data_IF_938606520190
#
_entry.id   IF_938606520190
#
_cell.length_a   1.000
_cell.length_b   1.000
_cell.length_c   1.000
_cell.angle_alpha   90.00
_cell.angle_beta   90.00
_cell.angle_gamma   90.00
#
_symmetry.space_group_name_H-M   'P 1'
#
loop_
_entity.id
_entity.type
_entity.pdbx_description
1 polymer ?
#
# COMPACT_ATOMS: atom_id res chain seq x y z
N UNK A 1 7.43 11.57 -19.74
CA UNK A 1 6.88 9.98 -20.18
C UNK A 1 7.39 8.88 -19.92
N UNK A 2 6.30 8.15 -19.02
CA UNK A 2 6.45 6.86 -18.24
C UNK A 2 6.39 5.72 -18.67
N UNK A 3 7.41 5.06 -19.29
CA UNK A 3 7.66 3.37 -19.77
C UNK A 3 7.13 2.67 -18.67
N UNK A 4 6.81 1.75 -19.44
CA UNK A 4 6.32 0.06 -18.12
C UNK A 4 7.00 -0.99 -19.05
N UNK A 5 8.04 -1.84 -17.93
CA UNK A 5 8.59 -2.83 -18.14
C UNK A 5 7.93 -4.07 -17.38
N UNK A 6 7.05 -4.90 -18.20
CA UNK A 6 6.81 -6.36 -17.71
C UNK A 6 7.93 -7.35 -17.99
N UNK A 7 8.13 -8.08 -16.62
CA UNK A 7 9.00 -9.21 -17.14
C UNK A 7 8.44 -10.41 -16.38
N UNK A 8 7.84 -11.22 -16.90
CA UNK A 8 7.54 -12.73 -17.36
C UNK A 8 8.44 -14.03 -17.02
N UNK A 9 9.59 -13.58 -16.49
CA UNK A 9 10.96 -14.46 -16.64
C UNK A 9 11.58 -14.63 -17.82
N UNK A 10 10.92 -15.64 -18.90
CA UNK A 10 11.76 -15.47 -20.37
C UNK A 10 11.22 -14.50 -21.42
N UNK A 11 10.20 -13.73 -20.91
CA UNK A 11 9.63 -12.84 -21.71
C UNK A 11 9.74 -11.57 -20.79
N UNK A 12 9.77 -10.59 -21.71
CA UNK A 12 10.54 -9.22 -21.36
C UNK A 12 9.83 -8.07 -22.38
N UNK A 13 8.88 -7.15 -21.87
CA UNK A 13 8.20 -6.34 -23.00
C UNK A 13 8.12 -4.52 -22.20
N UNK A 14 8.37 -3.76 -23.04
CA UNK A 14 8.30 -2.53 -22.96
C UNK A 14 6.89 -1.78 -23.57
N UNK A 15 6.48 -1.12 -22.35
CA UNK A 15 5.15 -0.11 -22.91
C UNK A 15 5.34 0.99 -22.19
N UNK A 16 4.41 2.01 -23.13
CA UNK A 16 3.86 3.54 -22.62
C UNK A 16 3.02 3.30 -21.61
N UNK A 17 3.12 3.68 -20.45
CA UNK A 17 2.37 3.18 -18.78
C UNK A 17 1.26 3.61 -18.60
N UNK A 18 0.96 4.81 -19.62
CA UNK A 18 -0.30 5.76 -20.01
C UNK A 18 -0.73 4.97 -20.75
N UNK A 19 -1.07 4.51 -21.86
CA UNK A 19 -1.27 3.76 -23.17
C UNK A 19 -1.68 2.32 -23.00
N UNK A 20 -0.61 1.65 -22.13
CA UNK A 20 -0.62 0.25 -22.72
C UNK A 20 -0.23 -0.29 -24.15
N UNK A 21 0.01 0.81 -24.58
CA UNK A 21 0.91 0.77 -26.07
C UNK A 21 2.57 0.19 -25.86
N UNK A 22 2.66 -1.13 -26.36
CA UNK A 22 3.71 -1.33 -27.06
C UNK A 22 5.04 -0.25 -27.26
N UNK A 23 5.79 -0.63 -26.49
CA UNK A 23 7.17 0.58 -27.35
C UNK A 23 8.39 -0.25 -26.88
N UNK A 24 9.62 0.32 -28.10
CA UNK A 24 10.89 -0.01 -28.27
C UNK A 24 11.49 0.80 -27.73
N UNK A 25 12.20 0.76 -26.19
CA UNK A 25 13.16 2.02 -25.81
C UNK A 25 14.33 1.05 -25.31
N UNK A 26 15.54 1.51 -25.71
CA UNK A 26 17.09 1.03 -25.52
C UNK A 26 17.80 1.90 -24.78
N UNK A 27 17.21 3.00 -24.53
CA UNK A 27 18.04 3.73 -23.44
C UNK A 27 18.72 3.13 -22.19
N UNK A 28 20.25 3.56 -21.92
CA UNK A 28 20.18 2.92 -20.79
C UNK A 28 19.93 2.75 -19.16
N UNK A 29 19.20 3.47 -19.11
CA UNK A 29 18.43 3.64 -18.14
C UNK A 29 17.15 1.81 -18.22
N UNK A 30 16.49 2.22 -19.26
CA UNK A 30 15.85 1.48 -19.70
C UNK A 30 16.19 -0.41 -19.63
N UNK A 31 17.91 -0.67 -20.62
CA UNK A 31 18.55 -1.27 -20.18
C UNK A 31 19.15 -1.74 -18.91
N UNK A 32 19.47 -0.87 -17.87
CA UNK A 32 19.79 -1.07 -16.52
C UNK A 32 18.39 -2.31 -15.88
N UNK A 33 17.14 -1.30 -16.32
CA UNK A 33 15.93 -2.05 -15.34
C UNK A 33 15.64 -3.17 -15.68
N UNK A 34 15.89 -3.33 -16.99
CA UNK A 34 15.23 -4.65 -17.80
C UNK A 34 16.89 -5.90 -17.16
N UNK A 35 17.63 -5.31 -17.01
CA UNK A 35 19.00 -6.46 -16.60
C UNK A 35 18.68 -6.45 -15.00
N UNK A 36 18.12 -5.80 -14.40
CA UNK A 36 18.00 -6.00 -12.60
C UNK A 36 16.45 -6.73 -12.65
N UNK A 37 15.68 -6.66 -13.63
CA UNK A 37 14.30 -7.29 -13.36
C UNK A 37 14.89 -8.67 -14.16
N UNK A 38 15.42 -9.02 -15.10
CA UNK A 38 15.87 -10.38 -15.40
C UNK A 38 16.70 -10.60 -14.45
N UNK A 39 17.76 -10.63 -13.47
CA UNK A 39 18.49 -11.11 -12.75
C UNK A 39 17.48 -11.43 -11.33
N UNK A 40 16.74 -10.63 -10.93
CA UNK A 40 15.60 -10.73 -9.55
C UNK A 40 14.34 -10.90 -9.74
N UNK A 41 13.75 -12.36 -10.47
CA UNK A 41 12.84 -12.97 -10.38
C UNK A 41 12.00 -12.69 -9.39
N UNK A 42 10.77 -12.47 -9.00
CA UNK A 42 10.09 -12.10 -7.72
C UNK A 42 9.38 -13.50 -7.55
N UNK A 43 9.89 -13.91 -6.43
CA UNK A 43 9.56 -15.74 -5.31
C UNK A 43 8.36 -15.96 -5.57
N UNK A 44 7.35 -14.88 -5.09
CA UNK A 44 6.09 -15.16 -5.02
C UNK A 44 5.33 -13.95 -3.37
N UNK A 45 4.41 -13.91 -3.41
CA UNK A 45 3.92 -12.99 -2.08
C UNK A 45 4.16 -13.84 -0.98
N UNK A 46 3.68 -15.49 -0.77
CA UNK A 46 3.82 -15.89 0.41
C UNK A 46 5.40 -16.74 0.58
N UNK A 47 6.22 -16.80 -0.17
CA UNK A 47 7.58 -17.45 -0.31
C UNK A 47 8.14 -16.62 1.12
N UNK A 48 9.41 -17.07 1.82
CA UNK A 48 9.83 -16.99 3.07
C UNK A 48 11.35 -16.03 2.09
N UNK A 49 11.17 -15.55 0.74
CA UNK A 49 12.23 -14.67 0.32
C UNK A 49 11.45 -13.99 0.05
N UNK A 50 10.21 -13.35 0.20
CA UNK A 50 9.79 -12.17 -0.54
C UNK A 50 10.66 -10.66 0.08
N UNK A 51 10.69 -10.80 1.01
CA UNK A 51 11.53 -9.66 1.76
C UNK A 51 13.39 -9.42 1.10
N UNK A 52 13.34 -10.60 1.04
CA UNK A 52 15.16 -10.60 0.80
C UNK A 52 14.96 -10.36 -0.35
N UNK A 53 14.22 -10.32 -1.83
CA UNK A 53 13.71 -9.96 -2.76
C UNK A 53 14.13 -8.51 -2.82
N UNK A 54 13.38 -7.81 -2.23
CA UNK A 54 13.03 -6.82 -2.20
C UNK A 54 14.48 -5.59 -1.79
N UNK A 55 15.02 -5.99 -0.46
CA UNK A 55 16.58 -5.84 -0.48
C UNK A 55 17.52 -5.88 -1.75
N UNK A 56 17.52 -7.72 -2.11
CA UNK A 56 18.36 -7.33 -3.10
C UNK A 56 18.57 -6.70 -4.27
N UNK A 57 16.98 -6.64 -4.71
CA UNK A 57 16.83 -5.54 -6.13
C UNK A 57 16.96 -4.27 -5.56
N UNK A 58 16.92 -3.83 -4.60
CA UNK A 58 16.73 -2.70 -4.24
C UNK A 58 18.93 -2.63 -4.04
N UNK A 59 19.50 -2.71 -3.38
CA UNK A 59 20.60 -2.87 -3.73
C UNK A 59 21.88 -2.99 -5.18
N UNK A 60 20.88 -4.11 -5.85
CA UNK A 60 21.52 -3.68 -7.44
C UNK A 60 21.00 -2.62 -7.99
N UNK A 61 19.99 -1.90 -8.00
CA UNK A 61 19.53 -0.11 -7.86
C UNK A 61 20.50 0.50 -7.15
N UNK A 62 20.69 0.23 -6.19
CA UNK A 62 21.67 1.83 -4.95
C UNK A 62 23.12 1.55 -6.22
N UNK A 63 23.56 0.06 -6.54
CA UNK A 63 25.10 0.03 -7.41
C UNK A 63 24.93 0.39 -8.70
N UNK A 64 23.96 0.21 -9.32
CA UNK A 64 23.51 0.84 -10.98
C UNK A 64 23.14 2.44 -11.06
N UNK A 65 22.10 2.84 -10.51
CA UNK A 65 21.55 3.91 -10.65
C UNK A 65 22.23 5.25 -9.55
N UNK A 66 22.64 4.32 -8.25
CA UNK A 66 23.26 5.61 -7.17
C UNK A 66 22.33 6.81 -6.80
N UNK A 67 20.91 6.03 -6.24
CA UNK A 67 20.02 7.31 -5.95
C UNK A 67 20.66 7.94 -4.35
N UNK A 68 19.58 8.80 -4.30
CA UNK A 68 19.62 9.17 -3.07
C UNK A 68 18.49 8.85 -2.21
N UNK A 69 17.29 8.76 -2.84
CA UNK A 69 16.46 8.30 -1.93
C UNK A 69 15.71 7.10 -2.47
N UNK A 70 15.31 6.41 -1.54
CA UNK A 70 14.22 5.17 -1.42
C UNK A 70 13.36 5.03 -1.10
N UNK A 71 12.13 4.51 -1.42
CA UNK A 71 11.22 4.20 -1.05
C UNK A 71 10.93 2.18 -1.04
N UNK A 72 10.77 1.77 -0.07
CA UNK A 72 10.77 0.17 0.55
C UNK A 72 9.64 -0.35 0.93
N UNK A 73 9.00 -1.40 0.84
CA UNK A 73 7.88 -2.00 1.23
C UNK A 73 8.29 -3.44 1.24
N UNK A 74 8.20 -3.65 2.62
CA UNK A 74 8.30 -5.60 2.66
C UNK A 74 6.83 -5.50 3.32
N UNK A 75 6.14 -6.31 2.83
CA UNK A 75 4.26 -7.16 3.05
C UNK A 75 4.61 -8.60 3.09
N UNK A 76 5.85 -9.22 2.80
CA UNK A 76 5.88 -10.93 2.69
C UNK A 76 5.12 -11.56 4.65
N UNK A 77 5.41 -11.09 5.56
CA UNK A 77 4.81 -10.99 7.03
C UNK A 77 3.44 -10.48 6.46
N UNK A 78 3.04 -10.02 5.73
CA UNK A 78 1.46 -9.38 6.02
C UNK A 78 0.59 -10.36 5.24
N UNK A 79 1.36 -11.11 4.18
CA UNK A 79 0.68 -11.99 2.97
C UNK A 79 0.96 -13.05 3.69
N UNK A 80 1.57 -14.15 4.52
CA UNK A 80 1.47 -14.87 5.33
C UNK A 80 0.95 -14.68 6.97
N UNK A 81 0.44 -13.60 7.06
CA UNK A 81 -0.39 -13.58 8.68
C UNK A 81 -1.74 -13.59 8.13
N UNK A 82 -1.94 -12.95 6.98
CA UNK A 82 -3.49 -12.64 6.42
C UNK A 82 -4.01 -13.88 5.55
N UNK A 83 -3.22 -14.92 5.08
CA UNK A 83 -3.67 -15.97 4.46
C UNK A 83 -3.05 -16.95 5.08
N UNK A 84 -2.15 -17.15 5.87
CA UNK A 84 -1.68 -18.10 6.84
C UNK A 84 -1.96 -18.51 8.18
N UNK A 85 -2.37 -19.25 9.04
CA UNK A 85 -2.03 -19.27 10.65
C UNK A 85 -0.80 -19.47 10.87
N UNK A 86 0.24 -18.92 10.31
CA UNK A 86 1.39 -19.29 11.02
C UNK A 86 1.37 -19.21 12.66
N UNK A 87 1.92 -20.27 13.15
CA UNK A 87 2.20 -20.37 15.03
C UNK A 87 3.00 -19.00 15.17
N UNK A 88 2.60 -18.83 16.95
CA UNK A 88 3.43 -18.04 17.05
C UNK A 88 4.73 -17.84 17.11
N UNK A 89 5.77 -18.92 17.08
CA UNK A 89 7.51 -18.67 16.70
C UNK A 89 7.51 -18.32 15.01
N UNK A 90 6.81 -19.38 14.27
CA UNK A 90 6.96 -18.97 12.93
C UNK A 90 6.68 -16.98 12.68
N UNK A 91 5.47 -16.50 13.53
CA UNK A 91 5.20 -15.00 13.11
C UNK A 91 6.41 -14.26 13.73
N UNK A 92 6.78 -14.54 14.88
CA UNK A 92 8.03 -13.73 15.28
C UNK A 92 9.27 -13.84 14.61
N UNK A 93 9.15 -14.89 13.80
CA UNK A 93 10.53 -15.09 13.17
C UNK A 93 10.16 -14.38 11.66
N UNK A 94 9.08 -14.04 11.10
CA UNK A 94 8.83 -13.79 10.01
C UNK A 94 9.42 -12.09 10.36
N UNK A 95 9.02 -11.95 11.66
CA UNK A 95 8.82 -10.31 11.86
C UNK A 95 10.28 -9.76 12.32
N UNK A 96 10.96 -10.83 12.56
CA UNK A 96 12.56 -10.61 13.23
C UNK A 96 13.46 -10.57 11.74
N UNK A 97 12.81 -11.62 10.64
CA UNK A 97 13.49 -11.65 9.47
C UNK A 97 13.51 -10.40 8.46
N UNK A 98 12.26 -9.63 8.37
CA UNK A 98 12.22 -8.24 8.07
C UNK A 98 12.77 -7.08 8.58
N UNK A 99 12.99 -6.88 9.98
CA UNK A 99 14.16 -6.06 10.54
C UNK A 99 15.83 -6.67 10.56
N UNK A 100 15.70 -7.46 10.41
CA UNK A 100 17.48 -8.30 9.77
C UNK A 100 17.65 -7.83 8.13
N UNK A 101 16.63 -7.38 7.25
CA UNK A 101 16.69 -6.91 5.75
C UNK A 101 16.65 -5.38 5.84
N UNK A 102 15.79 -4.85 6.94
CA UNK A 102 16.25 -3.63 7.13
C UNK A 102 17.34 -3.22 7.20
N UNK A 103 18.22 -3.67 8.48
CA UNK A 103 19.42 -3.51 8.98
C UNK A 103 20.63 -3.88 7.42
N UNK A 104 20.39 -4.81 6.60
CA UNK A 104 20.99 -5.40 5.95
C UNK A 104 20.98 -4.23 4.70
N UNK A 105 20.06 -4.01 4.56
CA UNK A 105 20.12 -3.00 3.14
C UNK A 105 20.05 -1.41 3.72
N UNK A 106 20.48 -0.90 5.16
CA UNK A 106 20.74 -0.24 5.86
C UNK A 106 22.95 -0.36 5.73
N UNK A 107 23.34 -1.57 6.54
CA UNK A 107 24.38 -1.37 6.56
C UNK A 107 25.15 -1.77 4.76
N UNK A 108 24.57 -2.27 3.98
CA UNK A 108 25.22 -2.42 2.62
C UNK A 108 25.09 -0.96 1.15
N UNK A 109 23.70 -0.47 1.76
CA UNK A 109 23.57 0.49 0.87
C UNK A 109 24.06 2.04 1.67
N UNK A 110 23.99 2.27 3.02
CA UNK A 110 24.89 3.17 3.66
C UNK A 110 23.51 4.56 4.08
N UNK A 111 22.16 4.27 3.34
CA UNK A 111 21.21 4.79 3.71
C UNK A 111 20.55 4.97 4.93
N UNK A 112 20.38 5.94 5.28
CA UNK A 112 19.13 6.51 6.84
C UNK A 112 17.85 5.93 6.47
N UNK A 113 18.17 4.74 7.51
CA UNK A 113 16.37 4.21 7.26
C UNK A 113 15.29 4.98 8.21
N UNK A 114 14.52 5.03 7.31
CA UNK A 114 13.40 5.80 8.62
C UNK A 114 11.99 4.70 8.07
N UNK A 115 11.27 3.92 9.32
CA UNK A 115 11.07 2.25 9.49
C UNK A 115 9.42 3.01 9.53
N UNK A 116 8.47 2.54 8.87
CA UNK A 116 7.08 2.81 9.47
C UNK A 116 6.47 1.50 9.30
N UNK A 117 6.01 0.69 10.69
CA UNK A 117 5.20 -0.40 10.78
C UNK A 117 3.56 0.15 10.56
N UNK A 118 2.94 -0.52 9.39
CA UNK A 118 1.69 -0.11 8.81
C UNK A 118 0.52 -0.55 9.66
N UNK A 119 0.79 -1.12 10.78
CA UNK A 119 -0.32 -1.53 11.95
C UNK A 119 -0.25 -3.20 12.53
N UNK A 120 -1.11 -3.53 13.78
CA UNK A 120 -1.22 -4.39 13.99
C UNK A 120 -2.32 -5.35 13.12
N UNK A 121 -2.03 -6.50 13.25
CA UNK A 121 -2.87 -8.02 12.70
C UNK A 121 -3.07 -8.86 13.88
N UNK A 122 -4.80 -9.03 13.70
CA UNK A 122 -5.67 -9.66 14.33
C UNK A 122 -6.54 -10.47 13.81
N UNK A 123 -6.92 -12.11 14.58
CA UNK A 123 -7.71 -12.80 13.77
C UNK A 123 -9.23 -12.64 13.32
N UNK A 124 -9.63 -12.81 12.52
CA UNK A 124 -10.93 -12.63 12.22
C UNK A 124 -11.84 -13.60 13.07
N UNK A 125 -12.84 -12.55 13.68
CA UNK A 125 -13.88 -13.37 14.51
C UNK A 125 -15.35 -13.82 13.87
N UNK A 126 -15.29 -13.02 12.83
CA UNK A 126 -16.74 -13.25 12.01
C UNK A 126 -16.45 -12.26 10.67
N UNK A 127 -17.22 -12.98 9.43
CA UNK A 127 -17.58 -12.08 8.56
C UNK A 127 -19.40 -11.65 8.48
N UNK A 128 -19.28 -10.11 8.39
CA UNK A 128 -20.47 -9.41 8.47
C UNK A 128 -20.91 -9.64 6.67
N UNK A 129 -22.20 -10.55 6.51
CA UNK A 129 -23.09 -10.34 5.28
C UNK A 129 -23.87 -9.81 5.01
N UNK A 130 -23.74 -8.66 3.96
CA UNK A 130 -24.38 -7.54 3.77
C UNK A 130 -25.29 -8.10 1.96
N UNK A 131 -25.05 -9.20 1.38
CA UNK A 131 -25.81 -9.53 0.42
C UNK A 131 -27.11 -10.16 0.47
N UNK A 132 -28.03 -9.65 1.79
CA UNK A 132 -29.28 -9.31 1.60
C UNK A 132 -30.01 -8.32 1.98
N UNK A 133 -28.95 -7.15 1.87
CA UNK A 133 -29.59 -5.70 1.34
C UNK A 133 -30.61 -5.91 -0.22
N UNK A 134 -31.38 -4.79 -0.36
CA UNK A 134 -31.69 -4.03 -1.02
C UNK A 134 -31.12 -3.42 -2.14
N UNK A 135 -30.27 -2.75 -1.34
CA UNK A 135 -29.13 -1.70 -1.88
C UNK A 135 -27.95 -2.69 -1.98
N UNK A 136 -27.21 -1.52 -2.64
CA UNK A 136 -25.76 -2.00 -3.11
C UNK A 136 -24.73 -1.76 -1.91
N UNK A 137 -23.72 -3.01 -1.12
CA UNK A 137 -22.81 -3.06 -0.70
C UNK A 137 -21.51 -3.29 -1.47
N UNK A 138 -20.49 -2.65 -1.06
CA UNK A 138 -19.18 -2.40 -2.15
C UNK A 138 -18.34 -2.53 -1.06
N UNK A 139 -17.34 -3.23 -0.89
CA UNK A 139 -15.92 -3.90 0.38
C UNK A 139 -15.03 -3.95 -1.14
N UNK A 140 -13.98 -3.65 -0.73
CA UNK A 140 -12.74 -3.73 -1.08
C UNK A 140 -11.79 -5.15 -0.82
N UNK A 141 -11.45 -5.27 -2.12
CA UNK A 141 -10.63 -7.03 -1.50
C UNK A 141 -9.50 -6.67 -0.06
N UNK A 142 -8.73 -5.15 -0.32
CA UNK A 142 -7.68 -4.92 0.81
C UNK A 142 -8.35 -4.51 2.02
N UNK A 143 -9.52 -3.78 1.94
CA UNK A 143 -10.05 -3.24 3.10
C UNK A 143 -11.21 -4.13 3.76
N UNK A 144 -11.17 -4.25 5.09
CA UNK A 144 -11.48 -5.02 5.69
C UNK A 144 -12.95 -4.26 6.73
N UNK A 145 -12.54 -3.51 7.18
CA UNK A 145 -13.24 -2.70 8.02
C UNK A 145 -14.45 -1.89 7.71
N UNK A 146 -14.08 -1.38 6.28
CA UNK A 146 -15.09 -0.33 5.91
C UNK A 146 -15.66 -0.92 4.59
N UNK A 147 -17.57 -0.72 4.28
CA UNK A 147 -18.41 -0.52 3.72
C UNK A 147 -18.69 0.23 2.78
N UNK A 148 -18.76 0.41 1.77
CA UNK A 148 -19.51 1.84 0.77
C UNK A 148 -21.01 1.42 0.80
N UNK A 149 -22.18 1.81 1.08
CA UNK A 149 -23.21 1.95 0.96
C UNK A 149 -23.48 2.37 -0.09
N UNK A 150 -24.43 2.24 -1.24
CA UNK A 150 -25.80 3.06 -2.20
C UNK A 150 -27.21 2.73 -1.98
N UNK A 151 -27.92 3.54 -2.64
CA UNK A 151 -29.65 3.20 -2.54
C UNK A 151 -30.27 2.22 -1.45
N UNK A 152 -29.90 2.36 -0.55
CA UNK A 152 -30.22 1.98 0.82
C UNK A 152 -31.58 1.95 1.23
N UNK A 153 -32.71 1.02 1.16
CA UNK A 153 -33.73 1.21 1.73
C UNK A 153 -33.67 1.93 3.21
N UNK A 154 -35.14 1.93 3.27
CA UNK A 154 -35.28 2.03 5.21
C UNK A 154 -35.43 1.03 5.90
N UNK A 155 -35.70 -0.46 5.25
CA UNK A 155 -35.57 -1.83 5.80
C UNK A 155 -34.11 -1.91 6.20
N UNK A 156 -33.41 -1.99 5.07
CA UNK A 156 -31.88 -2.14 5.19
C UNK A 156 -31.20 -1.45 6.36
N UNK A 157 -31.83 0.19 6.83
CA UNK A 157 -31.19 0.66 7.61
C UNK A 157 -31.54 0.11 8.86
N UNK A 158 -32.52 -0.42 8.97
CA UNK A 158 -33.13 -1.06 10.11
C UNK A 158 -32.22 -2.13 10.46
N UNK A 159 -32.08 -3.30 9.46
CA UNK A 159 -31.17 -4.18 9.78
C UNK A 159 -29.97 -4.17 9.93
N UNK A 160 -29.29 -2.74 9.33
CA UNK A 160 -27.83 -2.62 9.44
C UNK A 160 -27.65 -2.48 10.93
N UNK A 161 -28.57 -1.57 11.60
CA UNK A 161 -28.82 -0.33 13.08
C UNK A 161 -29.10 -2.01 14.08
N UNK A 162 -29.30 -3.43 13.26
CA UNK A 162 -29.42 -4.17 14.50
C UNK A 162 -28.41 -5.44 14.49
N UNK A 163 -26.88 -4.93 13.68
CA UNK A 163 -25.99 -5.64 13.80
C UNK A 163 -25.15 -5.26 14.56
N UNK A 164 -24.95 -6.42 15.46
CA UNK A 164 -23.67 -5.96 16.83
C UNK A 164 -22.33 -5.63 16.52
N UNK A 165 -22.01 -5.99 15.01
CA UNK A 165 -21.03 -6.43 14.84
C UNK A 165 -20.36 -5.08 13.78
N UNK A 166 -21.41 -4.45 13.71
CA UNK A 166 -21.20 -2.76 13.24
C UNK A 166 -21.01 -1.72 14.26
N UNK A 167 -19.92 -1.22 14.39
CA UNK A 167 -19.52 -0.21 14.83
C UNK A 167 -20.40 1.16 14.47
N UNK A 168 -20.19 1.56 13.41
CA UNK A 168 -20.66 3.01 13.10
C UNK A 168 -21.27 2.72 11.53
N UNK A 169 -22.44 3.85 11.79
CA UNK A 169 -22.68 4.35 10.15
C UNK A 169 -22.73 5.60 9.87
N UNK A 170 -21.90 5.85 8.99
CA UNK A 170 -21.78 7.15 8.63
C UNK A 170 -21.82 7.61 7.48
N UNK A 171 -22.72 8.90 7.52
CA UNK A 171 -23.13 9.33 6.29
C UNK A 171 -21.72 10.21 5.49
N UNK A 172 -22.23 10.72 3.97
CA UNK A 172 -21.36 11.04 2.91
C UNK A 172 -21.35 12.53 4.02
N UNK A 173 -22.09 13.25 4.26
CA UNK A 173 -21.86 14.34 4.67
C UNK A 173 -20.71 14.34 6.25
N UNK A 174 -20.70 13.21 6.91
CA UNK A 174 -19.88 13.46 7.97
C UNK A 174 -18.32 13.22 7.93
N UNK A 175 -18.85 11.58 6.87
CA UNK A 175 -17.30 11.85 6.41
C UNK A 175 -17.08 12.46 5.64
N UNK A 176 -17.40 13.52 4.39
CA UNK A 176 -16.77 14.66 3.90
C UNK A 176 -15.84 15.58 4.94
N UNK A 177 -17.17 15.99 5.69
CA UNK A 177 -16.63 16.89 6.81
C UNK A 177 -15.47 16.71 7.81
N UNK A 178 -15.01 14.93 7.82
CA UNK A 178 -13.87 14.97 8.77
C UNK A 178 -12.86 15.05 7.75
N UNK A 179 -12.56 15.16 6.25
CA UNK A 179 -11.86 15.41 5.59
C UNK A 179 -12.08 16.77 4.78
N UNK A 180 -12.72 18.09 4.94
CA UNK A 180 -12.76 18.64 4.68
C UNK A 180 -11.60 19.45 3.52
N UNK A 181 -10.80 19.20 3.49
CA UNK A 181 -9.14 19.62 2.93
C UNK A 181 -8.98 18.81 1.75
N UNK A 182 -9.55 17.88 1.86
CA UNK A 182 -9.32 16.66 0.91
C UNK A 182 -10.56 16.99 -0.57
N UNK A 183 -9.91 16.98 -1.97
CA UNK A 183 -10.76 17.60 -3.01
C UNK A 183 -11.38 15.60 -3.09
N UNK A 184 -13.13 16.05 -3.15
CA UNK A 184 -13.67 14.74 -3.94
C UNK A 184 -14.91 15.12 -4.47
N UNK A 185 -14.99 14.31 -5.32
CA UNK A 185 -16.66 14.19 -6.36
C UNK A 185 -17.04 13.77 -5.26
N UNK A 186 -18.33 14.22 -4.66
CA UNK A 186 -19.56 13.44 -4.23
C UNK A 186 -20.03 12.21 -4.64
N UNK A 187 -19.98 12.25 -5.63
CA UNK A 187 -20.65 10.98 -6.88
C UNK A 187 -19.72 9.80 -6.20
N UNK A 188 -18.46 9.76 -6.50
CA UNK A 188 -17.44 8.88 -5.86
C UNK A 188 -17.79 8.13 -4.71
N UNK A 189 -18.04 8.71 -3.95
CA UNK A 189 -18.46 8.42 -2.26
C UNK A 189 -19.75 7.80 -1.79
N UNK A 190 -19.92 6.68 -1.02
CA UNK A 190 -21.16 6.08 -0.65
C UNK A 190 -21.91 6.92 -0.46
N UNK A 191 -22.95 6.66 0.01
CA UNK A 191 -24.15 7.60 0.82
C UNK A 191 -24.08 7.35 2.14
N UNK A 192 -23.39 5.94 2.90
CA UNK A 192 -23.10 5.65 3.97
C UNK A 192 -22.15 4.74 4.11
N UNK A 193 -21.39 5.17 4.71
CA UNK A 193 -20.31 3.95 5.61
C UNK A 193 -20.53 3.07 6.50
N UNK A 194 -20.14 1.67 6.42
CA UNK A 194 -20.46 0.89 7.39
C UNK A 194 -18.93 0.70 8.17
N UNK A 195 -18.56 0.80 9.23
CA UNK A 195 -17.59 0.43 9.87
C UNK A 195 -17.59 -0.64 10.49
N UNK A 196 -17.19 -1.75 10.52
CA UNK A 196 -17.13 -3.05 11.59
C UNK A 196 -16.31 -2.67 12.76
N UNK A 197 -16.71 -3.45 13.65
CA UNK A 197 -15.91 -3.68 14.90
C UNK A 197 -14.75 -4.44 15.00
N UNK A 198 -13.67 -3.96 15.36
CA UNK A 198 -12.22 -4.85 15.79
C UNK A 198 -12.52 -6.47 15.58
N UNK A 199 -12.28 -7.27 14.79
CA UNK A 199 -11.62 -8.51 14.41
C UNK A 199 -12.80 -9.04 13.80
N UNK A 200 -14.12 -8.04 13.39
CA UNK A 200 -15.00 -8.18 12.52
C UNK A 200 -14.84 -7.53 11.13
N UNK A 201 -15.18 -7.99 9.92
CA UNK A 201 -14.74 -7.84 8.47
C UNK A 201 -16.08 -7.64 7.34
N UNK A 202 -15.64 -7.27 6.67
CA UNK A 202 -17.57 -7.64 5.67
C UNK A 202 -16.77 -8.39 5.18
N UNK A 203 -17.83 -9.34 4.31
CA UNK A 203 -17.43 -9.90 3.10
C UNK A 203 -17.52 -9.40 2.05
N UNK A 204 -16.74 -9.79 1.47
CA UNK A 204 -16.48 -9.69 -0.23
C UNK A 204 -16.11 -10.59 -1.29
N UNK A 205 -15.80 -10.44 -2.67
CA UNK A 205 -16.09 -11.53 -3.36
C UNK A 205 -14.52 -12.08 -2.98
N UNK A 206 -13.71 -12.15 -2.42
CA UNK A 206 -12.45 -12.27 -2.36
C UNK A 206 -12.11 -13.89 -2.42
N UNK A 207 -11.77 -14.03 -3.68
CA UNK A 207 -10.97 -15.75 -4.06
C UNK A 207 -10.71 -16.19 -3.04
N UNK A 208 -9.91 -15.91 -1.86
CA UNK A 208 -9.23 -16.65 -0.49
C UNK A 208 -9.99 -15.52 0.30
N UNK A 209 -10.61 -16.29 1.21
CA UNK A 209 -10.69 -15.56 2.64
C UNK A 209 -9.50 -15.04 3.71
N UNK A 210 -9.54 -14.17 4.25
CA UNK A 210 -8.17 -13.68 4.94
C UNK A 210 -9.05 -14.59 6.36
N UNK A 211 -7.72 -14.66 7.00
CA UNK A 211 -7.49 -15.57 8.27
C UNK A 211 -7.33 -14.70 9.70
N UNK A 212 -6.65 -13.79 8.74
CA UNK A 212 -6.03 -12.43 9.67
C UNK A 212 -6.63 -11.14 8.83
N UNK A 213 -6.54 -10.35 9.84
CA UNK A 213 -7.41 -8.46 9.32
C UNK A 213 -6.09 -7.86 9.72
N UNK A 214 -6.11 -6.24 9.29
CA UNK A 214 -5.55 -5.27 10.02
C UNK A 214 -6.31 -5.24 11.35
N UNK A 215 -5.75 -4.84 12.66
CA UNK A 215 -6.50 -4.14 13.90
C UNK A 215 -7.42 -2.86 13.69
N UNK A 216 -7.43 -2.44 14.57
CA UNK A 216 -7.94 -0.76 14.73
C UNK A 216 -6.74 0.06 14.70
N UNK A 217 -6.06 0.11 14.31
CA UNK A 217 -4.66 0.38 13.94
C UNK A 217 -5.00 2.15 14.17
N UNK A 218 -5.64 3.21 15.27
CA UNK A 218 -5.35 4.04 15.28
C UNK A 218 -4.27 4.88 15.61
N UNK A 219 -2.95 4.41 15.94
CA UNK A 219 -1.85 4.54 15.74
C UNK A 219 -1.05 3.51 15.39
N UNK A 220 0.33 3.94 14.74
CA UNK A 220 1.17 3.08 13.88
C UNK A 220 2.51 3.23 14.61
N UNK A 221 3.90 2.88 14.35
CA UNK A 221 4.94 2.70 15.47
C UNK A 221 5.58 3.54 13.95
N UNK A 222 6.67 4.60 14.08
CA UNK A 222 7.43 5.33 13.22
C UNK A 222 8.62 5.74 13.91
N UNK A 223 9.71 4.63 13.22
CA UNK A 223 11.11 4.80 13.83
C UNK A 223 11.94 6.03 14.62
N UNK A 224 12.47 6.46 15.78
CA UNK A 224 11.97 7.67 16.55
C UNK A 224 13.91 7.95 15.51
N UNK A 225 14.76 7.52 14.85
CA UNK A 225 15.03 8.33 13.65
C UNK A 225 14.57 9.28 12.94
N UNK A 226 13.28 9.26 12.69
CA UNK A 226 12.71 10.43 12.37
C UNK A 226 12.38 11.68 13.24
N UNK A 227 12.59 11.39 14.34
CA UNK A 227 12.44 12.66 15.56
C UNK A 227 10.38 12.65 15.94
N UNK A 228 10.13 13.49 16.26
CA UNK A 228 8.53 13.19 16.49
C UNK A 228 7.65 13.74 15.57
N UNK A 229 6.98 12.70 15.25
CA UNK A 229 5.91 12.55 14.86
C UNK A 229 4.69 12.54 15.16
N UNK A 230 3.54 13.25 15.09
CA UNK A 230 2.27 13.46 15.86
C UNK A 230 1.08 12.92 14.78
N UNK A 231 1.38 12.62 13.53
CA UNK A 231 0.46 12.34 12.49
C UNK A 231 0.97 11.63 11.46
N UNK A 232 0.48 10.79 10.56
CA UNK A 232 1.13 10.13 9.36
C UNK A 232 1.41 11.23 8.53
N UNK A 233 0.41 12.26 8.23
CA UNK A 233 1.42 13.38 7.59
C UNK A 233 2.65 13.75 7.51
N UNK A 234 2.80 13.93 8.79
CA UNK A 234 3.84 14.46 9.08
C UNK A 234 5.15 13.96 8.51
N UNK A 235 5.06 12.86 8.41
CA UNK A 235 6.15 11.31 8.17
C UNK A 235 6.97 12.22 6.95
N UNK A 236 5.80 12.70 6.01
CA UNK A 236 6.79 13.17 4.54
C UNK A 236 7.44 14.69 4.57
N UNK A 237 7.54 15.42 5.77
CA UNK A 237 7.83 16.80 5.92
C UNK A 237 9.51 16.22 6.63
N UNK A 238 9.11 15.45 7.73
CA UNK A 238 10.31 14.55 8.17
C UNK A 238 11.27 13.99 6.98
N UNK A 239 11.02 13.44 6.01
CA UNK A 239 11.96 12.59 5.28
C UNK A 239 12.30 13.83 4.77
N UNK A 240 12.03 14.70 3.56
CA UNK A 240 12.59 15.88 3.25
C UNK A 240 13.63 16.56 4.12
N UNK A 241 13.18 16.89 5.62
CA UNK A 241 14.28 17.53 6.44
C UNK A 241 15.88 16.60 6.08
N UNK A 242 15.70 15.08 6.32
CA UNK A 242 16.60 14.51 6.41
C UNK A 242 16.99 14.38 4.90
N UNK A 243 16.63 14.31 3.70
CA UNK A 243 17.12 13.92 2.77
C UNK A 243 18.05 15.73 2.32
N UNK A 244 17.90 16.64 2.95
CA UNK A 244 18.87 17.48 2.84
C UNK A 244 19.91 17.28 3.05
N UNK A 245 20.32 16.61 3.47
CA UNK A 245 21.88 16.10 4.29
C UNK A 245 22.46 14.47 4.07
N UNK A 246 21.74 13.52 3.66
CA UNK A 246 21.66 12.02 3.88
C UNK A 246 20.54 11.91 2.76
N UNK A 247 21.35 10.18 2.17
CA UNK A 247 20.61 9.50 1.51
C UNK A 247 19.30 8.75 1.94
N UNK A 248 18.23 9.07 1.97
CA UNK A 248 17.03 8.42 3.18
C UNK A 248 16.70 7.24 2.22
N UNK A 249 16.17 6.28 3.08
CA UNK A 249 15.26 5.25 2.84
C UNK A 249 14.02 5.06 3.49
N UNK A 250 12.59 5.78 2.97
CA UNK A 250 11.48 5.48 3.74
C UNK A 250 11.03 3.92 3.67
N UNK A 251 11.31 3.24 4.45
CA UNK A 251 10.62 1.71 4.34
C UNK A 251 9.29 1.49 5.06
N UNK A 252 8.63 0.67 4.75
CA UNK A 252 7.26 0.33 5.23
C UNK A 252 7.60 -0.93 5.31
N UNK A 253 6.48 -1.61 6.75
CA UNK A 253 6.56 -2.56 6.75
C UNK A 253 5.25 -3.02 7.54
N UNK A 254 4.95 -3.85 5.88
CA UNK A 254 3.62 -4.39 6.62
C UNK A 254 2.68 -5.00 7.19
N UNK A 255 2.09 -4.75 8.02
CA UNK A 255 1.06 -5.89 9.08
C UNK A 255 2.31 -6.15 10.28
N UNK A 256 2.91 -5.29 10.83
CA UNK A 256 3.75 -4.91 11.41
C UNK A 256 3.03 -3.81 12.27
N UNK A 257 2.69 -3.99 13.80
CA UNK A 257 2.03 -2.36 14.75
C UNK A 257 3.31 -2.29 16.21
N UNK A 258 2.53 -2.08 16.52
CA UNK A 258 2.98 -1.22 17.61
C UNK A 258 3.88 -2.84 18.89
N UNK A 259 3.18 -3.50 18.68
CA UNK A 259 3.08 -5.19 19.73
C UNK A 259 4.29 -5.67 18.68
N UNK A 260 4.71 -5.19 17.96
CA UNK A 260 5.80 -6.19 17.01
C UNK A 260 7.23 -5.54 16.72
N UNK A 261 7.15 -3.89 16.56
CA UNK A 261 7.91 -3.07 16.16
C UNK A 261 9.29 -3.62 16.63
N UNK A 262 10.47 -3.84 16.07
CA UNK A 262 11.51 -3.74 17.08
C UNK A 262 12.55 -2.75 17.27
N UNK A 263 12.41 -1.53 16.46
CA UNK A 263 13.04 -0.71 16.41
C UNK A 263 12.71 0.77 17.62
N UNK A 264 13.37 1.39 18.50
CA UNK A 264 13.18 2.67 18.48
C UNK A 264 11.92 3.32 18.06
N UNK A 265 10.80 3.72 18.76
CA UNK A 265 9.80 4.32 17.59
C UNK A 265 9.14 5.47 18.88
N UNK A 266 8.51 6.25 17.61
CA UNK A 266 7.23 7.20 18.51
C UNK A 266 6.16 6.77 17.86
N UNK A 267 4.83 6.69 18.81
CA UNK A 267 3.58 6.38 18.32
C UNK A 267 3.16 7.74 17.38
N UNK A 268 2.21 7.35 16.23
CA UNK A 268 2.10 8.24 15.26
C UNK A 268 0.92 7.82 14.83
N UNK A 269 -0.10 9.04 15.14
CA UNK A 269 -1.76 9.21 14.61
C UNK A 269 -1.85 8.66 12.94
N UNK A 270 -2.09 6.99 12.92
CA UNK A 270 -2.85 7.05 11.65
C UNK A 270 -3.94 7.10 11.22
N UNK A 271 -4.87 7.98 11.42
CA UNK A 271 -5.92 8.62 11.12
C UNK A 271 -6.21 9.84 11.88
N UNK A 272 -8.07 10.12 11.33
CA UNK A 272 -8.27 11.91 11.88
C UNK A 272 -9.80 10.96 12.71
N UNK A 273 -10.06 11.53 14.08
CA UNK A 273 -11.20 11.11 14.38
C UNK A 273 -11.50 9.71 14.86
N UNK A 274 -12.68 9.45 14.22
CA UNK A 274 -13.53 7.87 14.34
C UNK A 274 -12.28 6.94 12.98
N UNK A 275 -11.75 7.65 12.33
CA UNK A 275 -11.43 6.91 11.00
C UNK A 275 -9.75 6.27 11.07
N UNK A 276 -9.78 5.33 10.92
CA UNK A 276 -8.01 4.75 11.12
C UNK A 276 -7.65 4.19 9.66
N UNK A 277 -6.55 4.69 8.77
CA UNK A 277 -6.58 3.76 7.85
C UNK A 277 -6.10 2.13 7.87
N UNK A 278 -6.87 1.43 6.65
CA UNK A 278 -5.97 0.25 6.88
C UNK A 278 -4.77 0.05 6.02
N UNK A 279 -3.85 -0.84 5.84
CA UNK A 279 -2.93 -1.27 4.54
C UNK A 279 -3.75 -1.14 3.42
N UNK A 280 -2.97 0.10 2.29
CA UNK A 280 -3.31 0.33 1.23
C UNK A 280 -3.14 1.68 0.54
N UNK A 281 -3.49 2.21 -0.32
CA UNK A 281 -3.16 2.93 -1.20
C UNK A 281 -2.92 4.28 -0.65
N UNK A 282 -4.19 4.07 0.06
CA UNK A 282 -4.76 5.93 0.94
C UNK A 282 -3.65 6.38 1.99
N UNK A 283 -3.91 5.40 2.95
CA UNK A 283 -2.38 4.99 3.93
C UNK A 283 -1.01 5.66 3.44
N UNK A 284 -0.52 4.82 2.07
CA UNK A 284 0.72 5.15 1.94
C UNK A 284 0.61 6.25 1.07
N UNK A 285 -0.32 6.65 0.49
CA UNK A 285 0.18 8.17 -0.32
C UNK A 285 -0.08 9.50 1.00
N UNK A 286 -0.88 9.23 2.06
CA UNK A 286 -1.12 9.91 3.49
C UNK A 286 0.25 10.24 3.65
N UNK A 287 1.65 9.04 3.32
CA UNK A 287 2.36 8.92 4.80
C UNK A 287 3.09 9.68 3.55
N UNK A 288 3.10 9.37 2.07
CA UNK A 288 4.27 9.85 0.72
C UNK A 288 4.02 11.21 0.90
N UNK A 289 2.73 12.03 0.81
CA UNK A 289 2.49 13.27 0.24
C UNK A 289 2.24 14.35 1.32
N UNK A 290 2.47 13.79 2.35
CA UNK A 290 2.47 14.42 3.66
C UNK A 290 0.88 15.30 3.79
N UNK A 291 -0.40 14.68 3.42
CA UNK A 291 -1.60 15.41 3.88
C UNK A 291 -2.68 13.74 3.29
N UNK A 292 -3.49 14.00 4.34
CA UNK A 292 -4.43 13.20 4.34
C UNK A 292 -4.90 12.57 2.62
N UNK A 293 -4.93 11.46 2.46
CA UNK A 293 -5.34 10.78 0.43
C UNK A 293 -6.22 10.03 0.57
N UNK A 294 -7.47 10.24 1.41
CA UNK A 294 -8.61 8.96 1.78
C UNK A 294 -9.80 9.31 0.56
N UNK A 295 -9.22 10.58 -0.01
CA UNK A 295 -10.19 10.41 -1.05
C UNK A 295 -10.02 10.26 -2.37
N UNK A 296 -8.27 9.97 -2.60
CA UNK A 296 -8.25 8.99 -3.81
C UNK A 296 -8.57 7.96 -4.21
N UNK A 297 -8.47 6.77 -3.60
CA UNK A 297 -9.33 5.50 -3.46
C UNK A 297 -10.47 5.79 -2.44
N UNK A 298 -11.54 6.17 -2.32
CA UNK A 298 -12.23 6.36 -1.23
C UNK A 298 -12.61 4.53 -0.52
N UNK A 299 -12.69 4.56 0.35
CA UNK A 299 -13.72 3.34 1.37
C UNK A 299 -15.28 2.86 0.61
N UNK A 300 -15.17 1.60 0.12
CA UNK A 300 -16.25 1.48 -0.40
C UNK A 300 -16.66 1.87 -1.83
N UNK A 301 -15.55 2.65 -3.08
CA UNK A 301 -16.28 3.36 -3.33
C UNK A 301 -16.79 2.39 -4.73
N UNK A 302 -17.03 2.65 -5.92
CA UNK A 302 -17.70 1.80 -7.22
C UNK A 302 -16.35 1.88 -7.90
N UNK A 303 -15.63 1.48 -8.02
CA UNK A 303 -14.26 1.59 -8.05
C UNK A 303 -14.55 0.49 -9.74
N UNK A 304 -14.79 -0.22 -10.12
CA UNK A 304 -15.88 -1.01 -11.55
C UNK A 304 -16.52 0.13 -12.43
N UNK A 305 -16.37 1.11 -12.17
CA UNK A 305 -17.14 2.41 -13.12
C UNK A 305 -15.86 3.49 -13.35
N UNK A 306 -15.08 3.05 -12.79
CA UNK A 306 -13.83 3.62 -13.34
C UNK A 306 -12.43 2.73 -14.01
N UNK A 307 -12.57 1.47 -14.23
CA UNK A 307 -11.99 0.75 -14.20
C UNK A 307 -12.65 -0.15 -15.76
N UNK A 308 -12.70 0.63 -16.91
CA UNK A 308 -13.18 0.17 -17.74
C UNK A 308 -11.76 -0.06 -18.94
N UNK A 309 -12.19 -0.71 -19.89
CA UNK A 309 -11.19 -1.03 -21.27
C UNK A 309 -10.64 0.36 -21.50
N UNK A 310 -11.08 1.47 -21.84
CA UNK A 310 -10.48 3.15 -22.01
C UNK A 310 -9.86 3.51 -20.86
N UNK A 311 -10.14 3.13 -20.11
CA UNK A 311 -8.79 3.41 -18.75
C UNK A 311 -7.68 3.58 -19.19
N UNK A 312 -7.23 5.32 -18.56
CA UNK A 312 -5.53 5.57 -18.61
C UNK A 312 -4.68 4.44 -17.61
N UNK A 313 -3.56 4.51 -17.66
CA UNK A 313 -2.83 3.52 -16.95
C UNK A 313 -3.47 1.87 -16.89
N UNK A 314 -3.66 0.89 -17.78
CA UNK A 314 -3.82 -0.47 -18.13
C UNK A 314 -3.21 -1.28 -17.21
N UNK A 315 -1.84 -1.17 -16.97
CA UNK A 315 -1.32 -1.78 -16.01
C UNK A 315 -1.21 -2.14 -14.01
N UNK A 316 -2.13 -0.74 -13.88
CA UNK A 316 -2.32 -0.22 -12.27
C UNK A 316 -3.16 -0.55 -11.52
N UNK A 317 -3.79 -1.71 -12.46
CA UNK A 317 -5.35 -2.10 -11.76
C UNK A 317 -6.37 -1.32 -11.81
N UNK A 318 -6.86 -0.75 -10.51
CA UNK A 318 -8.26 0.32 -10.26
C UNK A 318 -7.61 1.81 -10.37
N UNK A 319 -6.43 1.70 -10.09
CA UNK A 319 -6.05 3.42 -9.91
C UNK A 319 -5.40 3.94 -11.81
N UNK A 320 -6.13 5.15 -11.70
CA UNK A 320 -6.19 6.26 -12.26
C UNK A 320 -5.30 7.02 -13.07
N UNK A 321 -4.14 7.32 -11.74
CA UNK A 321 -3.45 8.65 -12.10
C UNK A 321 -2.01 7.91 -11.74
N UNK A 322 -0.92 8.61 -11.92
CA UNK A 322 0.31 8.47 -11.36
C UNK A 322 0.46 9.53 -10.07
N UNK A 323 0.62 9.42 -9.14
CA UNK A 323 0.44 10.50 -7.69
C UNK A 323 1.14 11.48 -7.85
N UNK A 324 0.64 12.61 -7.22
CA UNK A 324 1.30 14.11 -7.28
C UNK A 324 1.65 14.81 -5.78
N UNK A 325 2.36 15.36 -6.05
CA UNK A 325 3.03 16.17 -4.14
C UNK A 325 4.03 14.73 -2.96
N UNK A 326 4.10 13.24 -3.92
CA UNK A 326 4.80 12.66 -3.22
C UNK A 326 6.07 13.04 -2.75
N UNK A 327 6.67 12.23 -2.07
CA UNK A 327 8.33 12.56 -1.52
C UNK A 327 9.12 12.65 -2.70
N UNK A 328 9.21 11.38 -3.35
CA UNK A 328 9.72 10.80 -4.49
C UNK A 328 9.34 11.86 -5.55
N UNK A 329 8.03 12.05 -5.93
CA UNK A 329 8.00 13.25 -7.02
C UNK A 329 8.71 14.53 -6.76
N UNK A 330 8.43 15.29 -5.56
CA UNK A 330 8.89 16.65 -4.95
C UNK A 330 10.73 16.60 -4.88
N UNK A 331 11.30 15.32 -4.67
CA UNK A 331 12.75 15.25 -4.68
C UNK A 331 13.12 15.10 -6.21
N UNK A 332 14.27 16.16 -6.62
CA UNK A 332 14.82 16.53 -7.61
C UNK A 332 16.08 15.59 -7.75
N UNK A 333 16.51 15.10 -6.65
CA UNK A 333 17.66 13.88 -6.77
C UNK A 333 17.65 12.37 -7.67
N UNK A 334 17.76 11.34 -7.70
CA UNK A 334 17.99 10.43 -7.87
C UNK A 334 16.99 9.64 -6.80
N UNK A 335 15.49 8.89 -7.57
CA UNK A 335 15.00 8.14 -6.46
C UNK A 335 14.78 6.89 -7.03
N UNK A 336 14.73 5.54 -6.22
CA UNK A 336 14.23 4.40 -6.39
C UNK A 336 12.79 3.78 -5.80
N UNK A 337 12.20 2.70 -6.36
CA UNK A 337 10.79 2.25 -4.84
C UNK A 337 11.05 0.90 -5.71
N UNK A 338 10.96 0.00 -4.43
CA UNK A 338 11.29 -1.57 -4.75
C UNK A 338 10.02 -1.88 -3.81
N UNK A 339 9.25 -2.85 -3.59
CA UNK A 339 7.68 -3.62 -2.81
C UNK A 339 7.44 -4.69 -3.82
N UNK A 340 7.44 -6.09 -2.53
CA UNK A 340 6.51 -6.71 -2.78
C UNK A 340 5.38 -6.88 -2.84
N UNK A 341 4.48 -5.82 -2.93
CA UNK A 341 3.34 -5.16 -2.98
C UNK A 341 2.77 -4.78 -4.39
N UNK A 342 2.03 -5.48 -5.33
CA UNK A 342 1.81 -5.55 -6.64
C UNK A 342 1.08 -4.14 -6.55
N UNK A 343 1.57 -3.46 -7.77
CA UNK A 343 0.64 -2.11 -7.70
C UNK A 343 1.26 -0.77 -7.39
N UNK A 344 1.85 -0.77 -6.00
CA UNK A 344 1.91 -0.11 -5.14
C UNK A 344 2.89 1.04 -5.54
N UNK A 345 4.16 0.56 -5.95
CA UNK A 345 5.32 1.46 -5.92
C UNK A 345 5.13 2.25 -6.85
N UNK A 346 4.99 2.33 -8.21
CA UNK A 346 4.55 2.82 -9.02
C UNK A 346 3.67 3.68 -8.96
N UNK A 347 2.45 3.83 -8.17
CA UNK A 347 1.18 4.77 -8.03
C UNK A 347 1.21 5.09 -6.73
N UNK A 348 1.88 5.03 -5.40
CA UNK A 348 2.43 5.93 -3.81
C UNK A 348 3.28 6.52 -4.11
N UNK A 349 4.54 5.84 -4.84
CA UNK A 349 6.13 7.02 -4.32
C UNK A 349 6.46 7.81 -4.71
N UNK A 350 6.22 8.31 -6.53
CA UNK A 350 6.66 8.88 -7.25
C UNK A 350 7.97 9.15 -7.47
N UNK A 351 8.92 8.08 -7.44
CA UNK A 351 10.15 7.69 -7.73
C UNK A 351 10.73 7.95 -9.04
N UNK A 352 11.75 7.94 -9.56
CA UNK A 352 12.26 7.97 -10.80
C UNK A 352 12.13 6.51 -11.57
N UNK A 353 12.49 5.47 -10.72
CA UNK A 353 12.39 3.80 -10.68
C UNK A 353 11.82 3.52 -9.71
N UNK A 354 10.30 2.33 -10.31
CA UNK A 354 9.86 1.76 -9.26
C UNK A 354 10.08 0.24 -10.28
N UNK A 355 10.44 -0.75 -8.96
CA UNK A 355 10.54 -2.07 -9.51
C UNK A 355 9.02 -2.67 -8.24
N UNK A 356 8.12 -3.79 -8.53
CA UNK A 356 7.40 -4.05 -7.75
C UNK A 356 7.21 -5.78 -8.03
N UNK A 357 6.47 -6.34 -7.76
CA UNK A 357 6.16 -7.57 -7.54
C UNK A 357 4.73 -7.41 -8.60
N UNK A 358 4.88 -8.38 -9.62
CA UNK A 358 4.31 -8.49 -10.45
C UNK A 358 2.88 -9.52 -10.09
N UNK A 359 2.18 -9.42 -9.23
CA UNK A 359 1.05 -10.45 -8.47
C UNK A 359 -0.65 -10.06 -8.93
N UNK A 360 -1.46 -10.99 -8.64
CA UNK A 360 -2.57 -11.10 -9.08
C UNK A 360 -3.18 -12.26 -7.99
N UNK A 361 -3.70 -11.96 -7.14
CA UNK A 361 -4.52 -12.81 -5.84
C UNK A 361 -3.34 -14.16 -5.57
N UNK A 362 -2.09 -13.76 -5.33
CA UNK A 362 -0.88 -14.69 -4.88
C UNK A 362 -0.78 -15.36 -6.21
N UNK A 363 -1.27 -14.85 -7.36
CA UNK A 363 -0.75 -15.36 -8.67
C UNK A 363 0.29 -14.78 -8.99
N UNK A 364 1.50 -15.26 -9.12
CA UNK A 364 2.77 -14.51 -9.44
C UNK A 364 2.56 -14.64 -10.89
N UNK A 365 2.65 -13.34 -11.22
CA UNK A 365 3.06 -12.95 -12.97
C UNK A 365 4.41 -12.44 -13.61
N UNK A 366 5.30 -12.40 -12.49
CA UNK A 366 6.87 -12.12 -12.40
C UNK A 366 6.67 -10.37 -11.96
N UNK A 367 7.46 -9.78 -12.25
CA UNK A 367 7.76 -8.26 -11.82
C UNK A 367 7.14 -7.03 -12.79
N UNK A 368 7.22 -5.66 -12.36
CA UNK A 368 6.70 -4.86 -13.39
C UNK A 368 7.75 -3.57 -12.59
N UNK A 369 8.74 -2.84 -13.60
CA UNK A 369 9.47 -2.20 -13.44
C UNK A 369 9.11 -0.71 -13.91
N UNK A 370 8.75 0.14 -13.75
CA UNK A 370 8.07 1.65 -14.05
C UNK A 370 9.25 2.67 -13.79
N UNK A 371 9.69 3.36 -15.53
CA UNK A 371 10.25 4.36 -15.41
C UNK A 371 9.58 5.68 -15.87
N UNK A 372 9.52 7.08 -14.23
CA UNK A 372 8.91 8.07 -14.71
C UNK A 372 9.81 8.91 -15.65
N UNK A 373 10.99 8.90 -14.61
CA UNK A 373 11.96 10.26 -15.68
C UNK A 373 13.46 9.91 -15.88
#
# INVERSE_FOLDING_TARGET
MSLAIIDARAWQNTFDLKTGQKRQDNSPKTQMVKAVLGEHPFPGDIDDKGNQWVTDTALDLVDRYDPNFAFLIYAQQYYSFRFEHPGEAKRQQLIDDVFEEVERFREESGFFPVVVGTGDMIPVKEYIDLSRLDGLAITSHWMTRYAGLYGISPADMRYLRQLARIERLVSKEEFMSLFSSEPVSADRLPEYLAVAKEGYCFRSTLLRQPVMIPACNYSIPVSAALGEVNSITDISDGIDAILREKKVALILVEGVGIKDFRLPYTSCANGKGWYAYENGEAQYLSISTGKHQVFAYPPGYRSYQEDDENKEYPFSGYLTSIPSGTVGERFDGKSIAVGNRSMFMHTVTGTDIAIECFARNLANQGCLGVIHR
#
